data_IF_592514022801
#
_entry.id   IF_592514022801
#
_cell.length_a   1.000
_cell.length_b   1.000
_cell.length_c   1.000
_cell.angle_alpha   90.00
_cell.angle_beta   90.00
_cell.angle_gamma   90.00
#
_symmetry.space_group_name_H-M   'P 1'
#
loop_
_entity.id
_entity.type
_entity.pdbx_description
1 polymer ?
#
# COMPACT_ATOMS: atom_id res chain seq x y z
N UNK A 1 -7.61 -2.67 34.52
CA UNK A 1 -6.60 -3.14 33.78
C UNK A 1 -5.13 -2.40 33.73
N UNK A 2 -4.63 -3.46 34.31
CA UNK A 2 -2.85 -2.99 34.11
C UNK A 2 -2.63 -2.31 32.98
N UNK A 3 -2.21 -1.34 32.77
CA UNK A 3 -1.44 -0.78 31.51
C UNK A 3 0.50 -1.35 31.61
N UNK A 4 0.61 -2.22 30.60
CA UNK A 4 1.63 -3.07 30.79
C UNK A 4 1.98 -2.37 29.26
N UNK A 5 3.46 -2.87 28.96
CA UNK A 5 3.86 -2.81 27.61
C UNK A 5 3.27 -3.42 26.55
N UNK A 6 2.68 -5.11 26.71
CA UNK A 6 1.46 -5.35 25.67
C UNK A 6 0.99 -4.28 25.61
N UNK A 7 -0.07 -4.03 26.29
CA UNK A 7 -1.20 -2.99 26.42
C UNK A 7 -0.93 -1.61 25.33
N UNK A 8 -0.02 -1.33 25.52
CA UNK A 8 0.67 0.15 25.13
C UNK A 8 0.99 0.08 23.41
N UNK A 9 1.61 -1.73 23.53
CA UNK A 9 2.13 -1.55 21.96
C UNK A 9 1.13 -2.03 20.71
N UNK A 10 0.14 -3.02 21.04
CA UNK A 10 -1.18 -2.76 20.83
C UNK A 10 -2.12 -1.69 20.45
N UNK A 11 -2.09 -1.19 21.17
CA UNK A 11 -2.60 0.49 20.70
C UNK A 11 -1.82 1.28 19.73
N UNK A 12 -0.53 1.34 19.75
CA UNK A 12 0.49 1.74 18.88
C UNK A 12 0.19 1.20 17.41
N UNK A 13 0.19 0.02 17.59
CA UNK A 13 -0.35 -1.06 16.00
C UNK A 13 -1.30 -0.53 15.66
N UNK A 14 -2.43 -0.64 16.64
CA UNK A 14 -3.72 -0.33 16.13
C UNK A 14 -3.85 1.23 15.57
N UNK A 15 -3.59 2.48 16.23
CA UNK A 15 -3.22 3.76 16.02
C UNK A 15 -2.32 3.60 14.61
N UNK A 16 -1.50 3.17 14.06
CA UNK A 16 -0.83 3.32 13.10
C UNK A 16 -1.59 2.70 12.30
N UNK A 17 -2.38 1.72 11.81
CA UNK A 17 -3.31 1.62 10.88
C UNK A 17 -4.28 2.88 10.01
N UNK A 18 -4.19 3.98 11.14
CA UNK A 18 -5.32 4.66 10.16
C UNK A 18 -4.71 5.68 9.84
N UNK A 19 -3.02 6.13 10.50
CA UNK A 19 -2.53 7.47 8.70
C UNK A 19 -2.34 6.17 7.99
N UNK A 20 -1.59 5.10 8.21
CA UNK A 20 -1.42 4.01 6.60
C UNK A 20 -2.64 3.93 5.84
N UNK A 21 -4.12 3.78 6.41
CA UNK A 21 -5.19 3.65 5.22
C UNK A 21 -5.29 4.91 4.75
N UNK A 22 -5.79 5.94 5.51
CA UNK A 22 -6.11 7.23 4.74
C UNK A 22 -4.55 7.46 3.53
N UNK A 23 -2.94 7.05 4.10
CA UNK A 23 -2.15 7.39 2.62
C UNK A 23 -2.40 6.73 1.50
N UNK A 24 -2.86 5.35 2.04
CA UNK A 24 -2.98 3.88 0.80
C UNK A 24 -4.60 4.96 -0.07
N UNK A 25 -5.45 5.31 0.62
CA UNK A 25 -7.03 5.74 -0.23
C UNK A 25 -6.23 7.01 -0.89
N UNK A 26 -5.71 7.94 -0.12
CA UNK A 26 -5.22 9.33 -0.71
C UNK A 26 -4.48 9.05 -2.12
N UNK A 27 -3.77 7.89 -2.29
CA UNK A 27 -3.06 7.77 -3.03
C UNK A 27 -3.77 7.18 -4.05
N UNK A 28 -4.40 6.14 -3.95
CA UNK A 28 -5.57 5.62 -4.79
C UNK A 28 -6.18 6.63 -5.49
N UNK A 29 -7.13 7.55 -4.71
CA UNK A 29 -7.75 8.69 -4.76
C UNK A 29 -6.92 9.65 -5.92
N UNK A 30 -5.58 10.32 -5.92
CA UNK A 30 -4.60 10.96 -6.46
C UNK A 30 -4.59 10.59 -7.94
N UNK A 31 -4.43 8.74 -7.85
CA UNK A 31 -4.09 8.43 -9.47
C UNK A 31 -5.49 8.41 -9.74
N UNK A 32 -6.53 7.78 -9.49
CA UNK A 32 -8.21 7.94 -10.23
C UNK A 32 -8.99 9.37 -10.37
N UNK A 33 -8.90 10.08 -9.39
CA UNK A 33 -9.48 11.34 -10.01
C UNK A 33 -8.87 12.33 -9.85
N UNK A 34 -7.81 12.41 -9.70
CA UNK A 34 -6.64 13.60 -10.20
C UNK A 34 -5.57 13.04 -11.20
N UNK A 35 -5.74 12.45 -11.78
CA UNK A 35 -4.83 11.34 -13.00
C UNK A 35 -3.03 11.65 -12.38
N UNK A 36 -2.73 11.72 -11.01
CA UNK A 36 -1.77 12.67 -10.82
C UNK A 36 -0.88 10.84 -10.75
N UNK A 37 -0.23 10.80 -12.05
CA UNK A 37 0.88 9.37 -12.02
C UNK A 37 2.18 9.91 -10.96
N UNK A 38 2.35 10.68 -10.57
CA UNK A 38 3.67 10.90 -10.02
C UNK A 38 4.21 9.77 -9.16
N UNK A 39 3.34 9.21 -8.48
CA UNK A 39 3.60 7.91 -7.22
C UNK A 39 3.32 6.52 -7.84
N UNK A 40 3.19 6.52 -9.28
CA UNK A 40 2.97 4.91 -9.92
C UNK A 40 4.38 4.38 -9.79
N UNK A 41 4.66 2.86 -9.28
CA UNK A 41 5.33 2.23 -9.71
C UNK A 41 7.40 2.99 -9.18
N UNK A 42 7.10 4.12 -7.89
CA UNK A 42 8.25 4.43 -7.73
C UNK A 42 9.48 3.43 -7.87
N UNK A 43 10.49 4.58 -8.41
CA UNK A 43 12.11 3.51 -7.87
C UNK A 43 13.00 4.62 -7.54
N UNK A 44 13.02 4.38 -6.33
CA UNK A 44 14.51 5.54 -5.99
C UNK A 44 13.95 7.12 -6.03
N UNK A 45 12.52 7.16 -6.17
CA UNK A 45 11.97 8.48 -5.81
C UNK A 45 11.50 8.95 -7.42
N UNK A 46 12.03 8.13 -8.62
CA UNK A 46 11.60 8.23 -9.70
C UNK A 46 10.36 7.57 -10.11
N UNK A 47 9.25 8.29 -10.89
CA UNK A 47 8.27 7.41 -11.41
C UNK A 47 8.78 6.90 -13.32
N UNK A 48 7.97 5.79 -13.99
CA UNK A 48 8.66 5.32 -14.70
C UNK A 48 8.49 6.05 -16.19
N UNK A 49 9.05 5.46 -17.57
CA UNK A 49 9.06 6.52 -18.79
C UNK A 49 7.42 6.74 -19.07
N UNK A 50 7.01 5.39 -18.56
CA UNK A 50 5.09 5.44 -18.99
C UNK A 50 4.46 4.90 -17.67
N UNK A 51 4.36 5.61 -16.70
CA UNK A 51 3.63 5.68 -15.28
C UNK A 51 2.05 5.60 -15.70
N UNK A 52 1.49 6.12 -16.86
CA UNK A 52 -0.16 5.61 -16.78
C UNK A 52 -0.48 4.50 -17.39
N UNK A 53 0.23 3.45 -18.08
CA UNK A 53 0.01 2.01 -17.88
C UNK A 53 0.31 1.27 -16.77
N UNK A 54 0.67 1.68 -15.81
CA UNK A 54 1.08 0.60 -14.55
C UNK A 54 0.20 1.69 -13.08
N UNK A 55 -0.87 2.35 -13.61
CA UNK A 55 -1.62 3.54 -12.95
C UNK A 55 -2.97 2.57 -12.23
N UNK A 56 -3.15 2.05 -12.96
CA UNK A 56 -4.23 1.05 -12.62
C UNK A 56 -3.63 0.07 -11.40
N UNK A 57 -2.41 -0.64 -11.83
CA UNK A 57 -2.00 -1.28 -10.63
C UNK A 57 -1.56 -1.32 -9.66
N UNK A 58 -1.00 0.22 -9.10
CA UNK A 58 -0.68 1.10 -7.98
C UNK A 58 -1.88 0.87 -7.67
N UNK A 59 -3.51 1.96 -7.86
CA UNK A 59 -4.52 2.38 -7.66
C UNK A 59 -5.14 1.12 -6.74
N UNK A 60 -5.74 -0.30 -7.75
CA UNK A 60 -5.76 -1.45 -7.02
C UNK A 60 -5.11 -1.58 -5.88
N UNK A 61 -3.67 -1.68 -5.76
CA UNK A 61 -2.70 -2.38 -4.43
C UNK A 61 -3.31 -0.96 -3.25
N UNK A 62 -3.07 0.10 -3.42
CA UNK A 62 -3.65 0.94 -2.97
C UNK A 62 -4.86 0.82 -2.21
N UNK A 63 -5.80 0.67 -3.33
CA UNK A 63 -7.11 0.80 -2.47
C UNK A 63 -7.88 -0.58 -1.75
N UNK A 64 -7.01 -1.88 -2.27
CA UNK A 64 -7.54 -3.15 -1.50
C UNK A 64 -6.36 -2.66 -0.38
N UNK A 65 -5.20 -2.47 -0.08
CA UNK A 65 -4.54 -2.03 1.27
C UNK A 65 -5.43 -1.08 2.14
N UNK A 66 -6.21 -0.17 1.26
CA UNK A 66 -6.51 0.94 2.10
C UNK A 66 -7.95 0.36 2.75
N UNK A 67 -8.89 -0.42 1.90
CA UNK A 67 -9.94 -1.22 2.63
C UNK A 67 -9.79 -2.31 3.38
N UNK A 68 -8.85 -2.71 3.37
CA UNK A 68 -8.80 -4.24 4.06
C UNK A 68 -7.74 -3.65 5.27
N UNK A 69 -7.38 -2.76 5.13
CA UNK A 69 -6.71 -1.72 7.08
C UNK A 69 -8.19 -1.22 7.54
N UNK A 70 -8.94 -0.78 7.03
CA UNK A 70 -10.39 0.07 7.17
C UNK A 70 -11.51 -0.62 8.02
N UNK A 71 -11.44 -2.45 7.19
CA UNK A 71 -12.16 -3.15 7.98
C UNK A 71 -11.73 -3.63 9.05
N UNK A 72 -10.30 -3.84 9.19
CA UNK A 72 -9.72 -4.04 10.64
C UNK A 72 -10.24 -3.31 11.50
N UNK A 73 -9.85 -1.97 11.47
CA UNK A 73 -9.97 -0.85 11.87
C UNK A 73 -11.04 -0.83 12.44
N UNK A 74 -12.59 -0.77 11.45
CA UNK A 74 -13.70 -0.81 12.17
C UNK A 74 -14.13 -2.43 12.91
N UNK A 75 -13.54 -3.02 12.35
CA UNK A 75 -13.80 -4.50 13.48
C UNK A 75 -13.21 -4.74 14.81
N UNK A 76 -12.23 -4.36 15.12
CA UNK A 76 -11.43 -4.13 16.10
C UNK A 76 -12.21 -2.97 17.35
N UNK A 77 -12.41 -1.80 16.26
CA UNK A 77 -13.35 -0.95 17.36
C UNK A 77 -14.79 -1.68 17.65
N UNK A 78 -15.33 -2.26 16.80
CA UNK A 78 -16.85 -3.30 16.99
C UNK A 78 -16.21 -4.32 18.22
N UNK A 79 -14.61 -5.12 18.82
CA UNK A 79 -14.98 -5.68 19.46
C UNK A 79 -15.04 -7.21 18.61
N UNK A 80 -15.03 -7.58 17.29
CA UNK A 80 -15.28 -8.49 16.57
C UNK A 80 -14.31 -9.31 15.95
N UNK A 81 -12.65 -8.77 16.10
CA UNK A 81 -11.30 -9.51 15.76
C UNK A 81 -10.80 -9.51 17.41
N UNK A 82 -9.95 -10.75 17.12
CA UNK A 82 -9.21 -10.78 18.40
C UNK A 82 -7.44 -10.67 17.67
N UNK A 83 -6.85 -10.42 18.74
CA UNK A 83 -5.56 -9.95 18.82
C UNK A 83 -4.72 -10.49 17.63
N UNK A 84 -4.42 -12.02 17.72
CA UNK A 84 -3.95 -12.76 16.63
C UNK A 84 -4.88 -12.82 15.24
N UNK A 85 -6.41 -12.54 15.00
CA UNK A 85 -6.83 -12.26 13.88
C UNK A 85 -6.64 -10.77 13.35
N UNK A 86 -6.86 -9.79 13.83
CA UNK A 86 -6.35 -8.62 13.40
C UNK A 86 -5.21 -8.06 13.08
N UNK A 87 -4.21 -8.61 14.03
CA UNK A 87 -2.75 -8.13 13.41
C UNK A 87 -2.23 -9.06 12.65
N UNK A 88 -2.51 -10.50 12.36
CA UNK A 88 -2.10 -11.21 11.06
C UNK A 88 -2.95 -10.59 10.12
N UNK A 89 -4.10 -10.12 10.01
CA UNK A 89 -4.49 -9.67 9.11
C UNK A 89 -3.89 -8.28 8.27
N UNK A 90 -3.59 -7.04 9.38
CA UNK A 90 -3.28 -6.01 9.31
C UNK A 90 -1.41 -6.45 9.02
N UNK A 91 -0.69 -7.40 9.12
CA UNK A 91 0.74 -7.27 8.89
C UNK A 91 0.82 -8.02 7.71
N UNK A 92 -0.21 -9.03 7.53
CA UNK A 92 -0.23 -9.64 6.01
C UNK A 92 -0.53 -8.61 4.46
N UNK A 93 -1.33 -7.90 5.30
CA UNK A 93 -1.75 -7.07 4.08
C UNK A 93 -0.41 -5.57 4.03
N UNK A 94 0.32 -5.20 4.59
CA UNK A 94 1.14 -4.47 4.57
C UNK A 94 2.57 -5.04 4.33
N UNK A 95 2.45 -6.66 4.82
CA UNK A 95 3.83 -7.19 3.55
C UNK A 95 3.42 -7.03 1.76
N UNK A 96 2.15 -7.86 1.95
CA UNK A 96 1.92 -7.90 0.43
C UNK A 96 1.95 -6.38 -0.52
N UNK A 97 0.98 -5.55 0.35
CA UNK A 97 1.20 -3.93 -0.45
C UNK A 97 2.63 -3.85 -0.60
N UNK A 98 3.61 -4.32 0.41
CA UNK A 98 5.05 -4.18 0.38
C UNK A 98 5.65 -4.46 -1.08
N UNK A 99 5.72 -5.87 -1.12
CA UNK A 99 6.33 -6.92 -2.02
C UNK A 99 5.43 -6.62 -3.49
N UNK A 100 4.01 -6.39 -3.52
CA UNK A 100 3.49 -5.61 -4.89
C UNK A 100 3.62 -4.48 -5.21
N UNK A 101 3.93 -3.52 -4.24
CA UNK A 101 4.41 -2.14 -5.17
C UNK A 101 6.47 -2.34 -5.74
N UNK A 102 6.67 -3.42 -4.39
CA UNK A 102 8.19 -3.17 -5.09
C UNK A 102 8.55 -4.36 -6.65
N UNK A 103 7.42 -5.48 -6.62
CA UNK A 103 7.25 -6.14 -7.86
C UNK A 103 7.19 -4.92 -9.34
N UNK A 104 5.87 -4.16 -8.79
CA UNK A 104 5.39 -2.99 -10.03
C UNK A 104 6.29 -2.30 -10.47
N UNK A 105 7.27 -1.41 -9.18
CA UNK A 105 8.18 -0.55 -9.69
C UNK A 105 9.17 -1.33 -10.46
N UNK A 106 9.43 -2.65 -10.33
CA UNK A 106 10.81 -3.54 -11.05
C UNK A 106 10.05 -3.44 -12.78
N UNK A 107 8.45 -4.11 -12.83
CA UNK A 107 8.35 -4.36 -13.61
C UNK A 107 8.39 -3.24 -14.62
N UNK A 108 7.84 -2.18 -14.16
CA UNK A 108 8.16 -1.16 -14.62
C UNK A 108 9.44 -0.38 -15.43
N UNK A 109 10.47 -0.26 -14.61
CA UNK A 109 11.53 0.33 -14.77
C UNK A 109 11.85 -0.35 -15.53
N UNK A 110 12.19 -2.13 -15.71
CA UNK A 110 12.56 -2.98 -16.26
C UNK A 110 12.16 -2.98 -17.52
N UNK A 111 10.83 -3.34 -17.61
CA UNK A 111 10.29 -3.10 -19.26
C UNK A 111 10.73 -1.87 -20.13
N UNK A 112 11.06 -0.58 -19.54
CA UNK A 112 11.78 0.95 -20.09
C UNK A 112 13.30 0.97 -20.46
N UNK A 113 13.64 0.32 -19.43
CA UNK A 113 15.08 -0.34 -20.25
C UNK A 113 15.51 -1.31 -21.32
N UNK A 114 14.55 -2.45 -20.69
CA UNK A 114 14.56 -3.17 -22.46
C UNK A 114 13.75 -2.48 -23.51
N UNK A 115 12.93 -1.49 -23.55
CA UNK A 115 12.37 -0.85 -24.61
C UNK A 115 13.52 0.26 -25.76
N UNK A 116 13.99 0.65 -24.42
CA UNK A 116 15.43 1.72 -24.78
C UNK A 116 16.61 1.23 -25.58
N UNK A 117 16.88 -0.03 -25.22
CA UNK A 117 17.40 -0.81 -25.66
C UNK A 117 17.21 -1.18 -27.14
N UNK A 118 16.05 -1.65 -27.48
CA UNK A 118 15.58 -2.10 -28.46
C UNK A 118 15.30 -1.35 -29.29
N UNK A 119 15.05 0.30 -29.15
CA UNK A 119 14.84 1.33 -30.09
C UNK A 119 16.51 1.61 -30.69
N UNK A 120 17.94 1.39 -29.93
CA UNK A 120 19.02 1.77 -30.66
C UNK A 120 19.62 0.55 -31.24
N UNK A 121 19.13 -0.30 -31.45
CA UNK A 121 19.90 -1.52 -32.48
C UNK A 121 18.61 -1.39 -33.52
#
# INVERSE_FOLDING_TARGET
MVFDVSVALTWILYLALFPMAFFWFRRAWRIVVKRDFSEVAIKRGESPPDPEKYAPYAMIINLIAGVVASVVIVSVALGQLDYNTWTAMAGSTIWCKFFLDFALSRQAHGAAARAKAKAKT
#
